data_IF_182936229433
#
_entry.id   IF_182936229433
#
_cell.length_a   1.000
_cell.length_b   1.000
_cell.length_c   1.000
_cell.angle_alpha   90.00
_cell.angle_beta   90.00
_cell.angle_gamma   90.00
#
_symmetry.space_group_name_H-M   'P 1'
#
loop_
_entity.id
_entity.type
_entity.pdbx_description
1 polymer ?
#
# COMPACT_ATOMS: atom_id res chain seq x y z
N UNK A 1 60.34 -5.15 -67.51
CA UNK A 1 59.66 -4.51 -66.38
C UNK A 1 58.30 -4.45 -65.91
N UNK A 2 57.89 -4.76 -65.19
CA UNK A 2 56.25 -4.63 -64.78
C UNK A 2 56.01 -5.29 -63.03
N UNK A 3 55.65 -4.27 -62.59
CA UNK A 3 55.51 -4.16 -61.18
C UNK A 3 53.93 -4.86 -60.81
N UNK A 4 53.88 -5.30 -59.54
CA UNK A 4 52.52 -5.20 -58.33
C UNK A 4 51.35 -6.61 -58.96
N UNK A 5 50.80 -6.95 -58.29
CA UNK A 5 50.13 -6.87 -56.58
C UNK A 5 50.33 -8.00 -55.41
N UNK A 6 50.49 -7.49 -54.30
CA UNK A 6 49.84 -8.49 -53.59
C UNK A 6 48.47 -8.33 -53.62
N UNK A 7 47.56 -9.95 -53.33
CA UNK A 7 46.24 -10.47 -52.77
C UNK A 7 46.63 -10.41 -51.49
N UNK A 8 45.40 -10.02 -50.58
CA UNK A 8 45.26 -9.77 -49.27
C UNK A 8 43.78 -10.48 -49.33
N UNK A 9 43.81 -11.59 -48.98
CA UNK A 9 42.62 -12.58 -48.57
C UNK A 9 42.35 -12.38 -47.19
N UNK A 10 41.32 -11.43 -46.67
CA UNK A 10 40.90 -11.08 -45.26
C UNK A 10 40.00 -12.89 -44.71
N UNK A 11 40.24 -13.88 -45.52
CA UNK A 11 39.28 -15.01 -45.04
C UNK A 11 39.86 -16.26 -45.01
N UNK A 12 41.09 -16.34 -44.45
CA UNK A 12 42.08 -17.67 -43.69
C UNK A 12 41.76 -17.71 -42.36
N UNK A 13 40.84 -18.81 -42.09
CA UNK A 13 40.46 -19.13 -40.89
C UNK A 13 41.84 -19.68 -40.42
N UNK A 14 41.45 -19.43 -38.87
CA UNK A 14 42.59 -19.95 -37.89
C UNK A 14 42.54 -21.25 -37.27
N UNK A 15 42.77 -22.19 -37.59
CA UNK A 15 42.89 -23.52 -37.14
C UNK A 15 43.12 -23.55 -35.55
N UNK A 16 42.41 -24.18 -34.40
CA UNK A 16 43.06 -24.27 -33.17
C UNK A 16 44.06 -25.52 -33.20
N UNK A 17 44.67 -25.37 -31.88
CA UNK A 17 45.78 -26.42 -31.82
C UNK A 17 44.79 -27.23 -31.73
N UNK A 18 45.90 -28.56 -32.30
CA UNK A 18 45.85 -30.05 -31.80
C UNK A 18 46.25 -30.06 -30.57
N UNK A 19 45.34 -31.28 -29.75
CA UNK A 19 45.99 -31.50 -28.54
C UNK A 19 46.15 -33.01 -28.57
N UNK A 20 47.02 -33.34 -28.06
CA UNK A 20 47.38 -35.08 -28.27
C UNK A 20 47.17 -35.10 -27.16
N UNK A 21 45.99 -36.45 -26.79
CA UNK A 21 46.02 -37.44 -25.39
C UNK A 21 47.14 -38.11 -25.13
N UNK A 22 47.69 -37.54 -23.53
CA UNK A 22 48.31 -38.51 -22.79
C UNK A 22 47.59 -39.41 -21.99
N UNK A 23 47.99 -40.97 -22.42
CA UNK A 23 47.08 -41.52 -21.37
C UNK A 23 47.88 -41.29 -19.93
N UNK A 24 47.12 -41.85 -19.09
CA UNK A 24 47.48 -42.18 -17.31
C UNK A 24 46.21 -42.78 -16.57
N UNK A 25 46.36 -43.74 -15.98
CA UNK A 25 45.77 -44.78 -15.69
C UNK A 25 44.80 -44.50 -14.60
N UNK A 26 44.14 -45.35 -14.24
CA UNK A 26 42.76 -45.11 -13.04
C UNK A 26 42.64 -45.42 -11.60
N UNK A 27 42.37 -44.08 -11.16
CA UNK A 27 42.48 -43.86 -9.56
C UNK A 27 40.85 -43.71 -9.19
N UNK A 28 40.17 -44.90 -8.57
CA UNK A 28 39.15 -45.22 -7.76
C UNK A 28 37.77 -43.96 -7.66
N UNK A 29 37.35 -44.08 -7.93
CA UNK A 29 35.93 -43.24 -7.38
C UNK A 29 35.45 -44.00 -5.77
N UNK A 30 35.61 -43.21 -4.98
CA UNK A 30 34.89 -43.45 -3.67
C UNK A 30 33.06 -42.55 -3.69
N UNK A 31 32.15 -42.89 -3.94
CA UNK A 31 31.58 -42.44 -3.33
C UNK A 31 30.72 -41.83 -2.14
N UNK A 32 30.05 -41.33 -1.52
CA UNK A 32 29.36 -40.96 0.07
C UNK A 32 28.87 -42.05 -0.02
N UNK A 33 28.63 -42.56 1.90
CA UNK A 33 28.05 -43.28 2.04
C UNK A 33 26.39 -42.72 2.72
N UNK A 34 25.99 -44.04 2.13
CA UNK A 34 23.84 -43.71 2.34
C UNK A 34 24.26 -44.36 3.55
N UNK A 35 23.49 -44.08 5.14
CA UNK A 35 23.22 -45.07 5.86
C UNK A 35 21.81 -44.71 6.79
N UNK A 36 20.84 -45.59 6.38
CA UNK A 36 19.72 -45.44 6.49
C UNK A 36 19.79 -46.36 8.33
N UNK A 37 19.66 -46.14 9.91
CA UNK A 37 19.25 -46.88 10.63
C UNK A 37 18.27 -46.16 11.78
N UNK A 38 17.11 -46.98 12.07
CA UNK A 38 15.88 -46.34 12.54
C UNK A 38 15.82 -46.12 14.28
N UNK A 39 14.87 -45.62 15.36
CA UNK A 39 14.70 -44.52 16.12
C UNK A 39 14.70 -44.81 17.51
N UNK A 40 15.59 -43.71 18.56
CA UNK A 40 15.29 -43.98 20.01
C UNK A 40 15.08 -42.19 20.13
N UNK A 41 13.83 -42.43 21.01
CA UNK A 41 13.71 -41.56 21.09
C UNK A 41 13.67 -41.41 22.83
N UNK A 42 13.90 -39.86 23.65
CA UNK A 42 14.12 -39.50 24.46
C UNK A 42 13.75 -37.96 24.38
N UNK A 43 13.14 -37.85 25.63
CA UNK A 43 12.20 -36.64 25.41
C UNK A 43 13.32 -35.89 26.54
N UNK A 44 13.97 -34.56 26.43
CA UNK A 44 15.01 -33.80 27.42
C UNK A 44 14.77 -32.36 26.89
N UNK A 45 13.52 -31.87 27.65
CA UNK A 45 13.59 -30.30 27.46
C UNK A 45 14.78 -29.91 28.37
N UNK A 46 15.37 -29.18 28.16
CA UNK A 46 16.22 -27.83 28.86
C UNK A 46 15.89 -26.86 28.23
N UNK A 47 15.41 -26.45 29.49
CA UNK A 47 15.10 -24.71 29.83
C UNK A 47 16.29 -23.88 30.38
N UNK A 48 17.27 -23.60 29.39
CA UNK A 48 19.01 -23.67 29.62
C UNK A 48 19.03 -22.18 29.11
N UNK A 49 18.71 -20.41 30.04
CA UNK A 49 19.38 -19.77 29.66
C UNK A 49 20.56 -19.22 29.65
N UNK A 50 21.39 -18.94 28.75
CA UNK A 50 22.87 -19.04 28.56
C UNK A 50 23.56 -19.28 27.84
N UNK A 51 24.27 -19.08 26.39
CA UNK A 51 25.57 -18.86 25.97
C UNK A 51 26.08 -17.84 25.23
N UNK A 52 27.25 -17.36 25.29
CA UNK A 52 27.51 -16.09 24.38
C UNK A 52 28.00 -17.11 23.47
N UNK A 53 27.63 -15.88 22.26
CA UNK A 53 27.99 -16.37 20.94
C UNK A 53 29.47 -15.72 20.63
N UNK A 54 30.23 -16.20 19.93
CA UNK A 54 31.52 -15.47 20.02
C UNK A 54 31.03 -14.88 18.60
N UNK A 55 32.13 -13.85 18.71
CA UNK A 55 32.10 -12.81 17.90
C UNK A 55 33.26 -12.99 16.32
N UNK A 56 32.58 -13.80 15.42
CA UNK A 56 33.62 -14.29 14.72
C UNK A 56 33.86 -12.76 13.65
N UNK A 57 35.13 -12.11 14.26
CA UNK A 57 35.62 -11.33 13.69
C UNK A 57 36.34 -11.64 12.19
N UNK A 58 36.03 -11.29 11.28
CA UNK A 58 36.24 -11.97 9.64
C UNK A 58 36.51 -10.35 9.56
N UNK A 59 37.61 -9.91 9.27
CA UNK A 59 38.04 -8.49 8.71
C UNK A 59 37.53 -7.90 7.64
N UNK A 60 37.24 -6.52 7.91
CA UNK A 60 35.94 -5.59 7.56
C UNK A 60 34.45 -5.41 7.91
N UNK A 61 34.52 -4.88 8.71
CA UNK A 61 33.18 -4.09 9.49
C UNK A 61 32.07 -4.36 9.80
N UNK A 62 31.72 -5.34 9.18
CA UNK A 62 30.27 -5.86 8.91
C UNK A 62 29.74 -6.56 10.22
N UNK A 63 28.87 -5.80 10.89
CA UNK A 63 27.91 -6.61 12.12
C UNK A 63 27.08 -7.19 11.44
N UNK A 64 27.02 -8.55 11.61
CA UNK A 64 25.94 -9.76 10.44
C UNK A 64 24.48 -9.65 11.45
N UNK A 65 25.08 -9.55 13.03
CA UNK A 65 24.09 -9.62 13.97
C UNK A 65 23.29 -8.31 13.99
N UNK A 66 23.55 -7.12 13.65
CA UNK A 66 22.87 -5.91 13.65
C UNK A 66 22.65 -5.62 12.27
N UNK A 67 22.76 -6.22 11.51
CA UNK A 67 22.21 -6.36 9.79
C UNK A 67 20.79 -7.19 9.84
N UNK A 68 20.85 -8.50 10.43
CA UNK A 68 20.26 -9.70 11.10
C UNK A 68 18.82 -8.82 11.96
N UNK A 69 19.10 -8.06 13.31
CA UNK A 69 18.37 -7.30 14.29
C UNK A 69 17.59 -6.41 13.18
N UNK A 70 18.24 -5.74 12.61
CA UNK A 70 17.06 -4.36 11.68
C UNK A 70 16.87 -5.14 10.72
N UNK A 71 16.87 -6.26 9.78
CA UNK A 71 16.30 -6.71 9.06
C UNK A 71 14.50 -7.15 9.67
N UNK A 72 14.92 -7.81 11.11
CA UNK A 72 13.52 -7.72 11.59
C UNK A 72 12.61 -7.15 11.98
N UNK A 73 13.50 -5.67 12.57
CA UNK A 73 12.42 -4.47 12.67
C UNK A 73 11.78 -3.98 11.64
N UNK A 74 12.81 -4.03 10.69
CA UNK A 74 11.77 -3.41 9.29
C UNK A 74 10.86 -4.31 9.26
N UNK A 75 10.64 -5.67 8.84
CA UNK A 75 9.84 -6.30 9.06
C UNK A 75 8.77 -6.42 9.59
N UNK A 76 8.84 -6.16 10.87
CA UNK A 76 7.92 -6.05 12.06
C UNK A 76 7.14 -4.52 12.09
N UNK A 77 8.09 -3.49 11.76
CA UNK A 77 7.26 -2.07 11.45
C UNK A 77 6.59 -1.88 10.49
N UNK A 78 6.49 -2.60 9.12
CA UNK A 78 5.73 -2.59 7.76
C UNK A 78 4.70 -3.44 8.21
N UNK A 79 4.88 -4.84 8.61
CA UNK A 79 3.99 -5.99 8.85
C UNK A 79 2.84 -5.12 9.85
N UNK A 80 2.87 -4.45 10.56
CA UNK A 80 2.21 -3.86 11.71
C UNK A 80 1.66 -2.54 11.06
N UNK A 81 2.22 -1.55 10.43
CA UNK A 81 1.96 -0.71 9.79
C UNK A 81 0.68 -1.15 8.66
N UNK A 82 0.85 -2.21 7.90
CA UNK A 82 0.21 -2.38 6.41
C UNK A 82 -0.60 -3.62 7.08
N UNK A 83 -0.79 -4.72 7.66
CA UNK A 83 -1.58 -5.45 8.43
C UNK A 83 -2.63 -5.04 9.54
N UNK A 84 -2.30 -4.24 10.31
CA UNK A 84 -3.02 -3.92 11.36
C UNK A 84 -3.58 -2.34 11.23
N UNK A 85 -2.54 -1.29 11.17
CA UNK A 85 -2.95 0.15 11.71
C UNK A 85 -3.88 0.73 10.79
N UNK A 86 -3.11 1.24 9.13
CA UNK A 86 -3.45 0.81 8.24
C UNK A 86 -5.04 0.64 7.74
N UNK A 87 -5.48 -0.67 7.77
CA UNK A 87 -6.51 -1.25 8.01
C UNK A 87 -7.76 -0.63 8.91
N UNK A 88 -7.22 -0.65 10.27
CA UNK A 88 -7.82 -0.48 11.31
C UNK A 88 -8.34 1.48 11.28
N UNK A 89 -7.03 2.11 10.69
CA UNK A 89 -7.44 2.93 10.50
C UNK A 89 -8.61 3.79 9.05
N UNK A 90 -8.55 2.77 8.46
CA UNK A 90 -9.32 2.93 7.00
C UNK A 90 -10.96 2.23 7.77
N UNK A 91 -10.74 1.50 8.77
CA UNK A 91 -12.50 0.87 9.09
C UNK A 91 -12.76 1.73 10.32
N UNK A 92 -11.84 2.55 10.91
CA UNK A 92 -12.63 3.59 12.02
C UNK A 92 -13.82 4.66 11.03
N UNK A 93 -13.39 5.16 9.83
CA UNK A 93 -14.63 5.82 9.10
C UNK A 93 -15.98 5.38 9.13
N UNK A 94 -15.99 3.76 9.04
CA UNK A 94 -16.79 3.11 9.00
C UNK A 94 -17.85 2.58 10.16
N UNK A 95 -17.14 2.37 11.29
CA UNK A 95 -17.51 1.95 12.48
C UNK A 95 -17.75 3.02 13.66
N UNK A 96 -17.24 4.26 13.48
CA UNK A 96 -17.42 5.02 14.57
C UNK A 96 -18.40 6.53 14.02
N UNK A 97 -19.68 7.17 14.34
CA UNK A 97 -19.87 8.28 13.92
C UNK A 97 -19.62 9.41 14.30
N UNK A 98 -20.20 10.40 13.15
CA UNK A 98 -19.74 11.72 13.88
C UNK A 98 -18.24 12.27 13.45
N UNK A 99 -17.89 13.39 14.33
CA UNK A 99 -16.27 14.16 14.25
C UNK A 99 -15.51 13.08 14.85
N UNK A 100 -15.34 12.80 15.53
CA UNK A 100 -14.68 11.66 16.40
C UNK A 100 -14.07 10.68 15.19
N UNK A 101 -14.39 9.78 14.38
CA UNK A 101 -14.48 9.82 13.27
C UNK A 101 -12.93 9.69 12.66
N UNK A 102 -12.84 10.87 12.42
CA UNK A 102 -12.06 11.61 11.59
C UNK A 102 -11.04 11.37 12.47
N UNK A 103 -11.51 12.04 13.74
CA UNK A 103 -9.66 11.99 14.57
C UNK A 103 -8.90 11.00 14.75
N UNK A 104 -9.83 9.79 14.83
CA UNK A 104 -9.63 8.08 15.16
C UNK A 104 -8.74 8.29 13.77
N UNK A 105 -9.89 8.57 13.06
CA UNK A 105 -8.42 8.14 11.45
C UNK A 105 -7.47 8.57 11.54
N UNK A 106 -7.58 10.10 11.20
CA UNK A 106 -6.13 10.70 10.90
C UNK A 106 -5.27 10.54 12.20
N UNK A 107 -5.37 10.05 13.33
CA UNK A 107 -4.23 9.82 14.43
C UNK A 107 -3.78 8.17 13.92
N UNK A 108 -4.67 7.30 13.72
CA UNK A 108 -3.84 6.19 13.33
C UNK A 108 -3.67 6.13 12.10
N UNK A 109 -4.30 7.10 11.23
CA UNK A 109 -3.07 6.93 9.50
C UNK A 109 -1.80 7.97 9.70
N UNK A 110 -1.81 8.49 10.65
CA UNK A 110 -0.60 9.23 10.79
C UNK A 110 -0.23 8.24 11.78
N UNK A 111 -0.04 7.74 12.56
CA UNK A 111 0.67 6.69 13.30
C UNK A 111 1.58 5.31 12.12
N UNK A 112 0.09 5.06 11.51
CA UNK A 112 0.57 4.14 10.42
C UNK A 112 1.60 4.21 9.38
N UNK A 113 1.54 5.87 9.36
CA UNK A 113 2.41 6.26 8.12
C UNK A 113 3.66 6.23 8.68
N UNK A 114 3.72 7.41 9.86
CA UNK A 114 5.33 7.08 10.50
C UNK A 114 6.30 5.99 11.06
N UNK A 115 5.04 4.86 11.30
CA UNK A 115 5.59 3.34 11.36
C UNK A 115 6.17 3.28 10.26
N UNK A 116 5.55 3.50 8.93
CA UNK A 116 6.00 2.59 7.72
C UNK A 116 7.06 3.75 7.21
N UNK A 117 7.26 4.33 7.01
CA UNK A 117 8.53 5.46 6.79
C UNK A 117 10.19 5.09 7.79
N UNK A 118 9.71 4.72 8.85
CA UNK A 118 10.57 4.42 9.84
C UNK A 118 11.56 2.78 9.00
N UNK A 119 9.98 1.55 8.82
CA UNK A 119 10.15 0.33 8.17
C UNK A 119 11.23 0.89 6.79
N UNK A 120 10.31 1.97 6.12
CA UNK A 120 10.86 1.75 4.90
C UNK A 120 12.93 2.79 4.55
N UNK A 121 12.65 3.45 5.70
CA UNK A 121 14.14 4.48 6.33
C UNK A 121 14.57 3.19 6.41
N UNK A 122 14.59 2.17 7.69
CA UNK A 122 15.56 0.92 8.08
C UNK A 122 15.38 -0.07 6.85
N UNK A 123 14.84 -0.41 5.49
CA UNK A 123 14.86 -1.18 4.54
C UNK A 123 15.65 -0.60 3.53
N UNK A 124 15.96 1.12 3.21
CA UNK A 124 16.98 1.55 2.22
C UNK A 124 18.51 1.61 3.33
N UNK A 125 18.60 1.88 4.39
CA UNK A 125 19.62 1.75 5.21
C UNK A 125 20.29 -0.19 5.18
N UNK A 126 19.66 -0.83 5.00
CA UNK A 126 19.98 -2.30 5.30
C UNK A 126 20.58 -2.56 3.33
N UNK A 127 19.78 -1.91 2.12
CA UNK A 127 20.44 -1.83 0.88
C UNK A 127 21.26 -1.80 0.96
N UNK A 128 21.96 0.15 2.04
CA UNK A 128 23.23 0.16 1.14
C UNK A 128 24.29 -0.21 2.24
N UNK A 129 23.97 -0.90 3.40
CA UNK A 129 24.85 -1.28 4.12
C UNK A 129 25.27 -3.01 3.64
N UNK A 130 24.61 -3.33 3.05
CA UNK A 130 24.71 -5.05 2.76
C UNK A 130 25.31 -5.00 1.08
N UNK A 131 25.65 -3.93 0.28
CA UNK A 131 25.97 -3.58 -0.59
C UNK A 131 27.52 -3.74 -0.52
N UNK A 132 28.56 -3.68 0.16
CA UNK A 132 29.84 -3.70 0.92
C UNK A 132 30.16 -4.55 1.32
N UNK A 133 29.88 -6.24 0.60
CA UNK A 133 31.24 -6.75 0.40
C UNK A 133 31.42 -7.52 -1.08
N UNK A 134 30.30 -7.28 -2.07
CA UNK A 134 30.46 -8.31 -2.92
C UNK A 134 29.92 -7.79 -4.22
N UNK A 135 30.95 -7.64 -5.26
CA UNK A 135 31.29 -7.16 -6.67
C UNK A 135 30.10 -6.30 -7.49
N UNK A 136 30.55 -5.48 -7.06
CA UNK A 136 30.52 -3.65 -7.95
C UNK A 136 29.60 -3.66 -8.89
N UNK A 137 28.15 -3.91 -8.26
CA UNK A 137 27.00 -4.15 -8.42
C UNK A 137 26.18 -3.07 -7.64
N UNK A 138 24.87 -2.31 -8.37
CA UNK A 138 24.09 -1.71 -7.76
C UNK A 138 23.08 -3.14 -7.60
N UNK A 139 22.36 -3.67 -6.53
CA UNK A 139 21.22 -4.33 -6.48
C UNK A 139 20.00 -4.01 -7.19
N UNK A 140 19.95 -2.30 -7.50
CA UNK A 140 18.91 -2.53 -8.51
C UNK A 140 19.21 -2.79 -10.09
N UNK A 141 19.95 -3.28 -10.25
CA UNK A 141 20.18 -3.75 -11.48
C UNK A 141 19.90 -5.20 -11.89
N UNK A 142 19.54 -6.43 -10.74
CA UNK A 142 19.31 -7.44 -10.63
C UNK A 142 17.81 -7.51 -10.75
N UNK A 143 17.65 -7.39 -12.13
CA UNK A 143 15.84 -7.64 -12.24
C UNK A 143 15.13 -8.66 -11.23
N UNK A 144 15.21 -9.86 -11.04
CA UNK A 144 15.05 -11.17 -10.24
C UNK A 144 14.70 -10.34 -9.27
N UNK A 145 15.49 -10.05 -7.90
CA UNK A 145 15.74 -9.71 -6.71
C UNK A 145 14.72 -7.92 -5.95
N UNK A 146 14.63 -7.65 -7.40
CA UNK A 146 14.51 -6.01 -6.76
C UNK A 146 12.77 -6.07 -6.43
N UNK A 147 11.66 -6.69 -6.75
CA UNK A 147 10.49 -6.46 -6.64
C UNK A 147 9.65 -5.74 -5.52
N UNK A 148 10.47 -6.64 -4.02
CA UNK A 148 10.16 -6.01 -2.90
C UNK A 148 10.39 -4.38 -2.61
N UNK A 149 11.71 -4.01 -2.78
CA UNK A 149 12.45 -2.71 -2.60
C UNK A 149 11.22 -1.70 -3.60
N UNK A 150 11.47 -1.99 -5.07
CA UNK A 150 10.63 -0.95 -5.79
C UNK A 150 9.05 -0.74 -5.88
N UNK A 151 8.50 -1.78 -5.00
CA UNK A 151 7.03 -2.15 -4.71
C UNK A 151 6.75 -1.47 -3.32
N UNK A 152 7.69 -1.88 -2.52
CA UNK A 152 7.97 -0.30 -1.47
C UNK A 152 8.18 0.64 -1.78
N UNK A 153 9.05 1.40 -2.24
CA UNK A 153 9.00 2.68 -2.93
C UNK A 153 7.68 3.24 -3.59
N UNK A 154 7.33 2.51 -4.54
CA UNK A 154 6.15 2.96 -5.48
C UNK A 154 4.88 3.08 -3.67
N UNK A 155 4.59 2.61 -3.08
CA UNK A 155 3.98 2.06 -1.99
C UNK A 155 4.04 3.74 -1.31
N UNK A 156 5.56 3.73 -1.01
CA UNK A 156 5.54 5.08 0.13
C UNK A 156 5.66 6.77 -0.82
N UNK A 157 5.84 6.45 -1.95
CA UNK A 157 5.19 8.08 -2.70
C UNK A 157 3.96 7.87 -2.87
N UNK A 158 3.47 6.79 -3.26
CA UNK A 158 1.72 7.00 -3.25
C UNK A 158 1.15 7.62 -2.02
N UNK A 159 1.74 7.28 -0.95
CA UNK A 159 1.11 7.04 0.48
C UNK A 159 1.83 8.41 0.73
N UNK A 160 2.97 9.06 0.30
CA UNK A 160 3.07 10.59 0.80
C UNK A 160 2.20 11.28 0.44
N UNK A 161 1.52 11.49 -0.93
CA UNK A 161 0.78 12.19 -0.83
C UNK A 161 -0.56 12.21 -0.13
N UNK A 162 -0.92 10.90 0.47
CA UNK A 162 -2.42 10.94 1.14
C UNK A 162 -2.90 11.51 2.21
N UNK A 163 -2.05 11.69 2.98
CA UNK A 163 -2.34 12.71 4.19
C UNK A 163 -3.18 14.71 3.32
N UNK A 164 -2.07 14.97 2.68
CA UNK A 164 -2.14 16.22 2.19
C UNK A 164 -4.16 16.08 0.91
N UNK A 165 -4.06 14.85 0.73
CA UNK A 165 -5.44 14.42 -0.24
C UNK A 165 -6.40 14.46 0.60
N UNK A 166 -6.18 13.77 1.98
CA UNK A 166 -6.91 13.55 2.74
C UNK A 166 -7.50 15.09 3.73
N UNK A 167 -6.37 15.62 3.94
CA UNK A 167 -7.00 16.98 4.22
C UNK A 167 -7.70 17.74 2.91
N UNK A 168 -7.31 18.27 2.26
CA UNK A 168 -8.48 18.66 0.95
C UNK A 168 -9.93 17.76 0.75
N UNK A 169 -9.98 16.71 0.70
CA UNK A 169 -10.88 15.77 0.91
C UNK A 169 -12.08 16.31 2.01
N UNK A 170 -11.24 16.24 3.21
CA UNK A 170 -12.20 16.51 4.06
C UNK A 170 -12.38 18.03 4.48
N UNK A 171 -11.76 18.83 3.99
CA UNK A 171 -12.14 20.41 3.88
C UNK A 171 -13.38 20.62 3.17
N UNK A 172 -13.12 19.92 1.50
CA UNK A 172 -14.01 20.21 0.27
C UNK A 172 -15.23 19.25 0.66
N UNK A 173 -15.42 17.98 1.25
CA UNK A 173 -16.60 17.42 1.64
C UNK A 173 -17.11 18.27 2.85
N UNK A 174 -16.81 18.61 3.37
CA UNK A 174 -17.50 19.42 4.68
C UNK A 174 -18.07 20.71 4.39
N UNK A 175 -17.47 21.66 3.36
CA UNK A 175 -17.93 22.94 2.51
C UNK A 175 -19.22 22.61 1.54
N UNK A 176 -18.92 21.29 0.65
CA UNK A 176 -19.80 20.88 -0.30
C UNK A 176 -21.11 20.06 -0.86
N UNK A 177 -20.64 19.08 0.30
CA UNK A 177 -21.18 17.68 0.55
C UNK A 177 -21.47 16.89 -0.57
N UNK A 178 -20.65 16.98 -1.20
CA UNK A 178 -20.29 16.23 -2.55
C UNK A 178 -18.91 15.94 -2.96
N UNK A 179 -18.84 14.47 -3.19
CA UNK A 179 -17.65 13.76 -3.50
C UNK A 179 -17.03 14.27 -4.60
N UNK A 180 -15.69 14.97 -4.54
CA UNK A 180 -14.99 15.73 -5.31
C UNK A 180 -13.78 14.55 -6.15
N UNK A 181 -13.19 15.23 -6.92
CA UNK A 181 -12.10 14.60 -7.65
C UNK A 181 -11.05 13.81 -6.55
N UNK A 182 -10.51 15.11 -5.62
CA UNK A 182 -9.77 14.66 -4.28
C UNK A 182 -10.53 13.34 -3.52
N UNK A 183 -11.44 13.21 -3.20
CA UNK A 183 -12.10 12.63 -2.82
C UNK A 183 -12.03 11.02 -3.21
N UNK A 184 -12.51 11.09 -4.63
CA UNK A 184 -11.39 9.62 -5.48
C UNK A 184 -10.46 9.23 -5.25
N UNK A 185 -9.77 10.18 -5.27
CA UNK A 185 -8.12 10.04 -5.73
C UNK A 185 -7.55 9.26 -4.12
N UNK A 186 -7.84 10.01 -3.09
CA UNK A 186 -8.04 9.87 -1.29
C UNK A 186 -8.46 7.95 -1.27
N UNK A 187 -9.73 7.84 -1.83
CA UNK A 187 -10.03 6.69 -1.84
C UNK A 187 -9.78 5.64 -2.07
N UNK A 188 -9.21 6.03 -3.37
CA UNK A 188 -8.50 4.54 -4.62
C UNK A 188 -7.72 4.14 -4.29
N UNK A 189 -6.26 5.66 -3.82
CA UNK A 189 -5.38 5.52 -3.48
C UNK A 189 -5.25 4.21 -2.19
N UNK A 190 -6.20 5.02 -1.26
CA UNK A 190 -5.90 3.78 -0.07
C UNK A 190 -6.04 2.66 -0.12
N UNK A 191 -7.08 2.48 -0.97
CA UNK A 191 -7.46 1.24 -1.58
C UNK A 191 -7.03 0.04 -2.30
N UNK A 192 -6.09 0.72 -2.96
CA UNK A 192 -4.97 0.07 -4.03
C UNK A 192 -3.37 0.05 -3.01
N UNK A 193 -3.35 0.72 -2.22
CA UNK A 193 -2.10 1.05 -1.74
C UNK A 193 -1.69 0.10 -0.28
N UNK A 194 -3.12 -0.21 0.38
CA UNK A 194 -2.93 -1.36 1.74
C UNK A 194 -2.96 -2.27 1.24
N UNK A 195 -3.66 -3.09 0.22
CA UNK A 195 -3.27 -4.87 -0.37
C UNK A 195 -1.96 -4.79 -1.02
N UNK A 196 -1.29 -4.11 -1.72
CA UNK A 196 -0.37 -3.58 -2.46
C UNK A 196 0.91 -3.66 -1.53
N UNK A 197 0.85 -3.10 -0.02
CA UNK A 197 1.81 -2.98 1.00
C UNK A 197 1.60 -4.50 1.57
N UNK A 198 0.13 -5.07 1.99
CA UNK A 198 0.44 -6.29 2.20
C UNK A 198 0.88 -7.66 1.65
N UNK A 199 0.81 -7.35 0.06
CA UNK A 199 1.36 -8.34 -0.60
C UNK A 199 2.98 -8.00 -0.93
N UNK A 200 3.49 -6.78 -1.17
CA UNK A 200 5.28 -6.49 -0.42
C UNK A 200 4.95 -6.75 0.67
N UNK A 201 4.65 -7.12 1.57
CA UNK A 201 5.34 -7.73 3.03
C UNK A 201 5.59 -8.91 2.73
N UNK A 202 4.71 -9.57 2.30
CA UNK A 202 4.78 -11.05 2.06
C UNK A 202 6.11 -11.70 1.30
N UNK A 203 6.07 -10.85 -0.11
CA UNK A 203 7.11 -10.94 -0.74
C UNK A 203 8.49 -10.12 -0.34
N UNK A 204 8.77 -9.62 1.14
CA UNK A 204 9.91 -9.02 1.78
C UNK A 204 10.37 -10.70 3.00
N UNK A 205 9.34 -10.85 3.66
CA UNK A 205 9.19 -12.14 3.87
C UNK A 205 10.04 -13.54 3.04
N UNK A 206 9.20 -13.82 2.00
CA UNK A 206 9.91 -14.73 1.06
C UNK A 206 11.46 -14.67 0.37
N UNK A 207 11.49 -13.36 0.34
CA UNK A 207 13.29 -13.07 0.10
C UNK A 207 14.09 -13.09 1.05
N UNK A 208 13.68 -12.74 2.92
CA UNK A 208 14.18 -13.17 3.78
C UNK A 208 14.41 -14.69 4.32
N UNK A 209 13.70 -15.24 3.34
CA UNK A 209 14.11 -16.90 3.96
C UNK A 209 13.45 -16.78 5.06
N UNK A 210 11.82 -16.40 5.64
CA UNK A 210 11.42 -16.41 7.00
C UNK A 210 10.72 -18.02 6.96
N UNK A 211 10.40 -18.19 8.29
CA UNK A 211 10.29 -19.81 8.32
C UNK A 211 8.93 -19.98 8.07
N UNK A 212 8.38 -21.16 7.58
CA UNK A 212 6.97 -21.42 7.36
C UNK A 212 6.10 -20.64 8.39
N UNK A 213 6.48 -20.70 9.87
CA UNK A 213 5.52 -20.44 11.11
C UNK A 213 5.20 -18.96 10.67
N UNK A 214 6.38 -18.32 10.60
CA UNK A 214 6.34 -16.90 10.21
C UNK A 214 5.79 -16.30 9.14
N UNK A 215 5.44 -17.17 8.51
CA UNK A 215 4.69 -16.66 6.71
C UNK A 215 2.82 -16.93 6.77
N UNK A 216 2.77 -18.54 7.85
CA UNK A 216 1.66 -18.40 7.85
C UNK A 216 0.73 -17.83 9.12
N UNK A 217 1.52 -17.20 9.76
CA UNK A 217 0.99 -16.17 11.04
C UNK A 217 0.84 -15.05 10.87
N UNK A 218 1.90 -14.60 9.55
CA UNK A 218 1.92 -12.97 8.84
C UNK A 218 0.22 -13.08 7.57
N UNK A 219 0.29 -14.44 6.59
CA UNK A 219 -0.64 -15.14 6.06
C UNK A 219 -2.07 -14.38 6.62
N UNK A 220 -2.01 -15.41 7.91
CA UNK A 220 -3.32 -15.49 8.95
C UNK A 220 -3.80 -14.57 9.36
N UNK A 221 -3.15 -13.52 9.75
CA UNK A 221 -3.65 -12.47 10.46
C UNK A 221 -3.47 -11.41 8.94
N UNK A 222 -3.43 -11.36 8.06
CA UNK A 222 -3.56 -10.18 7.21
C UNK A 222 -4.94 -11.00 6.24
N UNK A 223 -5.28 -12.31 6.70
CA UNK A 223 -6.53 -12.77 5.67
C UNK A 223 -7.53 -12.31 6.68
N UNK A 224 -7.12 -12.15 7.94
CA UNK A 224 -8.40 -12.01 9.03
C UNK A 224 -8.79 -10.16 9.08
N UNK A 225 -7.39 -9.73 8.88
CA UNK A 225 -7.54 -8.30 9.04
C UNK A 225 -8.01 -7.66 7.18
N UNK A 226 -8.19 -8.43 6.30
CA UNK A 226 -8.25 -8.06 5.20
C UNK A 226 -9.44 -8.15 4.89
N UNK A 227 -10.13 -9.89 5.76
CA UNK A 227 -11.90 -10.10 5.55
C UNK A 227 -13.00 -9.12 6.50
N UNK A 228 -12.01 -8.62 7.43
CA UNK A 228 -12.80 -7.52 8.43
C UNK A 228 -13.18 -6.61 7.63
N UNK A 229 -11.96 -5.65 6.70
CA UNK A 229 -11.75 -4.68 6.06
C UNK A 229 -13.04 -4.59 5.30
N UNK A 230 -12.91 -6.04 4.06
CA UNK A 230 -13.82 -6.15 2.53
C UNK A 230 -15.34 -6.11 3.72
N UNK A 231 -15.59 -7.07 4.90
CA UNK A 231 -16.86 -7.06 5.32
C UNK A 231 -17.40 -5.88 5.66
N UNK A 232 -16.64 -5.30 6.76
CA UNK A 232 -16.98 -3.71 7.34
C UNK A 232 -17.44 -2.49 5.98
N UNK A 233 -16.43 -2.67 4.80
CA UNK A 233 -16.46 -2.00 4.19
C UNK A 233 -18.12 -2.09 3.16
N UNK A 234 -18.47 -3.48 2.85
CA UNK A 234 -19.42 -3.85 2.51
C UNK A 234 -21.09 -3.48 2.73
N UNK A 235 -20.72 -4.00 4.27
CA UNK A 235 -22.08 -3.87 5.66
C UNK A 235 -22.30 -2.19 5.38
N UNK A 236 -21.40 -1.37 5.55
CA UNK A 236 -21.42 -0.01 5.36
C UNK A 236 -21.86 0.86 4.71
N UNK A 237 -21.68 0.22 3.10
CA UNK A 237 -21.85 0.27 1.64
C UNK A 237 -23.52 0.27 1.64
N UNK A 238 -24.02 -0.95 1.97
CA UNK A 238 -25.24 -1.93 2.14
C UNK A 238 -26.31 -0.93 3.07
N UNK A 239 -25.76 -0.44 4.23
CA UNK A 239 -26.49 0.18 5.04
C UNK A 239 -26.65 1.63 4.81
N UNK A 240 -25.26 2.25 4.55
CA UNK A 240 -26.12 3.12 3.28
C UNK A 240 -27.21 3.45 2.15
N UNK A 241 -26.99 2.52 1.10
CA UNK A 241 -28.21 2.36 0.32
C UNK A 241 -29.66 2.12 0.33
N UNK A 242 -29.63 1.22 2.10
CA UNK A 242 -31.06 1.03 2.11
C UNK A 242 -31.86 2.56 2.82
N UNK A 243 -30.46 3.38 3.70
CA UNK A 243 -31.28 4.29 4.38
C UNK A 243 -31.45 5.18 3.14
N UNK A 244 -31.14 5.55 2.23
CA UNK A 244 -31.76 6.33 1.17
C UNK A 244 -32.97 5.76 0.20
N UNK A 245 -33.16 4.40 0.60
CA UNK A 245 -34.12 3.92 -0.24
C UNK A 245 -35.36 4.65 0.87
N UNK A 246 -35.38 3.97 2.29
CA UNK A 246 -36.15 4.39 3.14
C UNK A 246 -36.89 5.68 3.57
N UNK A 247 -35.52 6.98 2.96
CA UNK A 247 -36.06 8.06 3.21
C UNK A 247 -36.96 8.27 1.89
N UNK A 248 -36.51 8.20 0.81
CA UNK A 248 -37.21 8.11 -0.88
C UNK A 248 -38.79 7.67 -0.48
N UNK A 249 -39.09 6.67 0.43
CA UNK A 249 -40.59 6.36 0.51
C UNK A 249 -40.96 6.75 1.60
N UNK A 250 -40.47 7.47 2.12
CA UNK A 250 -40.81 8.70 3.53
C UNK A 250 -41.91 9.91 2.85
N UNK A 251 -41.34 10.44 1.92
CA UNK A 251 -41.81 11.69 1.05
C UNK A 251 -43.16 11.00 0.30
N UNK A 252 -44.09 11.28 1.19
CA UNK A 252 -45.50 10.98 0.22
C UNK A 252 -45.75 11.50 -0.97
N UNK A 253 -46.45 11.13 -1.70
CA UNK A 253 -47.05 12.29 -2.89
C UNK A 253 -47.98 12.68 -2.99
N UNK A 254 -47.97 13.51 -1.02
CA UNK A 254 -49.33 14.43 -1.39
C UNK A 254 -48.98 16.20 -1.81
N UNK A 255 -48.15 16.19 -2.30
CA UNK A 255 -47.92 17.59 -3.12
C UNK A 255 -48.63 16.99 -4.83
N UNK A 256 -48.25 15.75 -4.91
CA UNK A 256 -48.99 15.93 -5.98
C UNK A 256 -50.80 15.57 -6.68
N UNK A 257 -51.26 15.22 -5.54
CA UNK A 257 -52.67 15.05 -5.47
C UNK A 257 -53.28 16.35 -4.83
N UNK A 258 -52.72 17.19 -5.11
CA UNK A 258 -53.57 18.73 -4.32
C UNK A 258 -53.51 20.00 -5.86
N UNK A 259 -53.12 19.08 -7.47
CA UNK A 259 -53.06 19.94 -8.20
C UNK A 259 -54.12 19.50 -9.34
N UNK A 260 -55.07 18.39 -8.92
CA UNK A 260 -55.53 17.97 -9.47
C UNK A 260 -57.15 18.12 -9.62
N UNK A 261 -57.47 19.57 -8.95
CA UNK A 261 -59.20 20.23 -8.51
C UNK A 261 -58.84 21.56 -9.02
N UNK A 262 -58.50 21.81 -9.94
CA UNK A 262 -59.23 23.37 -10.62
C UNK A 262 -60.46 22.80 -11.28
N UNK A 263 -61.73 23.54 -10.96
CA UNK A 263 -62.90 23.01 -12.36
C UNK A 263 -62.99 23.81 -13.45
N UNK A 264 -62.84 23.83 -14.43
CA UNK A 264 -62.98 24.24 -15.57
C UNK A 264 -64.04 25.46 -15.81
N UNK A 265 -63.80 26.39 -16.41
CA UNK A 265 -65.10 27.38 -16.94
C UNK A 265 -65.23 28.61 -16.22
N UNK A 266 -64.70 29.62 -17.15
CA UNK A 266 -65.72 30.64 -17.83
C UNK A 266 -64.79 31.69 -18.60
N UNK A 267 -65.38 31.57 -19.99
CA UNK A 267 -65.10 32.51 -20.83
C UNK A 267 -65.38 33.97 -20.44
N UNK A 268 -64.91 34.81 -21.07
CA UNK A 268 -65.63 36.12 -21.80
C UNK A 268 -65.08 37.37 -21.51
N UNK A 269 -63.97 37.67 -22.03
CA UNK A 269 -64.21 39.63 -22.63
C UNK A 269 -63.82 40.99 -21.97
N UNK A 270 -62.45 41.43 -22.74
CA UNK A 270 -62.82 42.75 -22.75
C UNK A 270 -61.81 43.54 -21.99
N UNK A 271 -61.02 44.68 -23.22
CA UNK A 271 -60.86 46.50 -22.46
C UNK A 271 -60.17 46.68 -21.93
N UNK A 272 -59.08 47.39 -22.68
CA UNK A 272 -58.70 48.67 -22.26
C UNK A 272 -57.59 48.51 -21.29
N UNK A 273 -55.80 49.31 -21.51
CA UNK A 273 -55.60 50.47 -21.55
C UNK A 273 -55.19 50.90 -20.56
N UNK A 274 -53.63 51.40 -20.38
CA UNK A 274 -53.12 51.96 -20.24
C UNK A 274 -52.38 52.62 -18.77
N UNK A 275 -51.11 52.66 -18.97
CA UNK A 275 -49.90 53.68 -18.07
C UNK A 275 -49.40 53.52 -17.03
N UNK A 276 -47.78 53.09 -16.86
CA UNK A 276 -46.99 53.29 -15.72
C UNK A 276 -46.92 54.61 -15.67
N UNK A 277 -46.64 54.92 -14.63
CA UNK A 277 -45.51 55.38 -13.84
C UNK A 277 -44.95 55.03 -12.61
N UNK A 278 -43.66 55.30 -12.60
CA UNK A 278 -42.60 55.82 -11.43
C UNK A 278 -43.22 55.38 -10.14
N UNK A 279 -42.04 54.71 -9.94
CA UNK A 279 -40.94 55.06 -8.38
C UNK A 279 -41.56 55.45 -6.78
N UNK A 280 -40.71 54.61 -6.16
CA UNK A 280 -40.26 55.25 -4.74
C UNK A 280 -39.27 53.89 -3.70
N UNK A 281 -38.14 54.64 -4.15
CA UNK A 281 -36.84 54.34 -3.15
C UNK A 281 -37.28 53.82 -2.00
N UNK A 282 -36.85 52.69 -0.82
CA UNK A 282 -37.23 52.88 0.07
C UNK A 282 -35.81 52.09 0.64
N UNK A 283 -35.04 52.28 1.98
CA UNK A 283 -33.86 52.56 1.98
C UNK A 283 -33.27 50.90 3.01
N UNK A 284 -31.87 51.08 3.00
CA UNK A 284 -31.63 50.24 3.94
C UNK A 284 -31.41 50.03 5.43
N UNK A 285 -31.59 49.81 6.34
CA UNK A 285 -31.25 49.66 7.82
C UNK A 285 -30.39 48.47 8.10
N UNK A 286 -29.26 49.29 8.90
CA UNK A 286 -28.40 48.50 9.52
C UNK A 286 -28.26 48.08 10.87
N UNK A 287 -27.30 47.18 11.65
CA UNK A 287 -27.14 47.50 13.07
C UNK A 287 -28.53 47.07 14.01
N UNK A 288 -28.02 46.00 14.56
CA UNK A 288 -27.53 45.76 16.10
C UNK A 288 -27.15 43.90 16.48
N UNK A 289 -26.39 43.15 16.32
CA UNK A 289 -25.12 43.21 17.66
C UNK A 289 -26.33 42.55 18.85
N UNK A 290 -25.89 41.07 18.90
CA UNK A 290 -25.34 40.83 20.45
C UNK A 290 -25.46 39.09 20.70
N UNK A 291 -23.93 38.75 20.87
CA UNK A 291 -23.91 37.83 21.90
C UNK A 291 -25.15 36.99 22.54
N UNK A 292 -24.70 35.07 22.28
CA UNK A 292 -24.81 34.23 23.62
C UNK A 292 -24.31 33.38 23.50
N UNK A 293 -23.47 33.10 23.70
CA UNK A 293 -23.21 31.41 24.40
C UNK A 293 -23.64 30.06 23.55
#
# INVERSE_FOLDING_TARGET
MQVTEPSDDPYRAVEPPTVHPQLSSPGHYRGPPNGYGPPDGTFGGDNGSGTGGGSFRGGIGFDVNKATHYRAVHGILAALAFVVLFPVGAMSMRIIPGRLALWVHAIIQMLSYICFIAAASLGIWLVQEVRIPVAGGSLLNIASINYHPIIGLVVLVALFFQPVLGLIHHARFKKLRRRQIWSHLHLWNGRLMIPLGVINGGLGLHIAGASSRLVGAYAAVAAVMGGLWILVSIMSEARRARGTERDQQSVPTTATAQELHLPQGVSELDGARGKSPVGRHRPRDASHSSYSQ
#
